data_IF_855616737882
#
_entry.id   IF_855616737882
#
_cell.length_a   1.000
_cell.length_b   1.000
_cell.length_c   1.000
_cell.angle_alpha   90.00
_cell.angle_beta   90.00
_cell.angle_gamma   90.00
#
_symmetry.space_group_name_H-M   'P 1'
#
loop_
_entity.id
_entity.type
_entity.pdbx_description
1 polymer ?
#
# COMPACT_ATOMS: atom_id res chain seq x y z
N UNK A 1 -32.90 14.58 -0.44
CA UNK A 1 -32.63 13.85 -1.03
C UNK A 1 -31.39 13.74 0.00
N UNK A 2 -31.52 11.87 0.57
CA UNK A 2 -29.70 11.50 1.66
C UNK A 2 -29.14 11.31 0.32
N UNK A 3 -27.68 10.83 0.79
CA UNK A 3 -26.33 10.56 0.34
C UNK A 3 -26.70 9.21 -0.15
N UNK A 4 -27.19 8.58 0.15
CA UNK A 4 -27.85 6.70 0.19
C UNK A 4 -28.60 6.94 -1.23
N UNK A 5 -29.60 7.77 -1.28
CA UNK A 5 -30.90 8.14 -2.06
C UNK A 5 -29.72 8.36 -3.65
N UNK A 6 -29.34 9.33 -3.40
CA UNK A 6 -28.48 9.81 -4.83
C UNK A 6 -27.28 8.94 -5.10
N UNK A 7 -26.84 8.15 -5.09
CA UNK A 7 -26.10 6.41 -4.71
C UNK A 7 -27.06 5.59 -5.51
N UNK A 8 -27.95 5.57 -4.90
CA UNK A 8 -28.90 4.40 -5.78
C UNK A 8 -29.23 4.92 -7.34
N UNK A 9 -29.63 6.30 -6.90
CA UNK A 9 -30.48 6.46 -8.45
C UNK A 9 -29.28 6.81 -9.11
N UNK A 10 -28.11 6.80 -9.35
CA UNK A 10 -26.61 6.94 -9.85
C UNK A 10 -26.10 5.48 -10.73
N UNK A 11 -26.43 4.68 -9.38
CA UNK A 11 -26.15 2.80 -9.59
C UNK A 11 -27.10 2.75 -10.95
N UNK A 12 -28.37 3.16 -10.83
CA UNK A 12 -29.55 2.40 -11.83
C UNK A 12 -28.96 2.99 -13.23
N UNK A 13 -28.53 4.18 -13.07
CA UNK A 13 -28.47 4.88 -14.22
C UNK A 13 -26.38 4.11 -15.14
N UNK A 14 -25.90 3.89 -13.99
CA UNK A 14 -24.35 3.83 -14.50
C UNK A 14 -24.22 1.94 -15.15
N UNK A 15 -23.46 1.64 -15.87
CA UNK A 15 -22.95 0.86 -16.92
C UNK A 15 -22.15 -0.21 -15.64
N UNK A 16 -21.98 -1.50 -16.22
CA UNK A 16 -21.40 -2.44 -14.97
C UNK A 16 -20.11 -2.34 -14.97
N UNK A 17 -19.59 -1.85 -16.47
CA UNK A 17 -18.05 -1.27 -15.93
C UNK A 17 -17.76 -0.59 -14.74
N UNK A 18 -18.43 0.77 -15.06
CA UNK A 18 -18.31 1.78 -14.26
C UNK A 18 -18.50 1.20 -12.40
N UNK A 19 -19.26 0.22 -12.39
CA UNK A 19 -20.24 -0.18 -11.11
C UNK A 19 -19.14 -0.91 -10.33
N UNK A 20 -18.19 -1.99 -11.36
CA UNK A 20 -16.99 -2.61 -10.52
C UNK A 20 -15.82 -1.78 -10.10
N UNK A 21 -15.77 -0.86 -10.91
CA UNK A 21 -14.41 0.18 -10.42
C UNK A 21 -14.70 0.82 -9.28
N UNK A 22 -16.41 1.33 -9.26
CA UNK A 22 -16.88 2.02 -7.65
C UNK A 22 -16.90 0.93 -6.81
N UNK A 23 -17.63 -0.66 -7.09
CA UNK A 23 -17.48 -1.24 -5.90
C UNK A 23 -16.44 -1.56 -5.12
N UNK A 24 -15.04 -1.70 -6.22
CA UNK A 24 -13.57 -1.79 -5.48
C UNK A 24 -13.28 -0.44 -4.92
N UNK A 25 -13.82 0.51 -5.37
CA UNK A 25 -13.73 1.93 -4.83
C UNK A 25 -13.97 1.95 -3.44
N UNK A 26 -15.38 1.50 -3.31
CA UNK A 26 -16.16 1.46 -2.20
C UNK A 26 -15.65 0.64 -0.59
N UNK A 27 -14.87 -0.95 -1.25
CA UNK A 27 -14.08 -1.79 -0.70
C UNK A 27 -12.93 -1.15 0.12
N UNK A 28 -11.97 -0.50 -0.64
CA UNK A 28 -11.04 0.24 -0.22
C UNK A 28 -11.20 1.35 0.94
N UNK A 29 -12.22 2.53 0.71
CA UNK A 29 -12.53 3.07 1.67
C UNK A 29 -13.15 2.06 2.93
N UNK A 30 -13.78 1.27 3.02
CA UNK A 30 -14.34 0.33 4.03
C UNK A 30 -12.96 -0.30 5.05
N UNK A 31 -11.91 -0.53 4.15
CA UNK A 31 -11.15 -0.95 4.70
C UNK A 31 -9.68 -0.09 5.17
N UNK A 32 -10.17 1.43 4.79
CA UNK A 32 -9.25 2.30 5.03
C UNK A 32 -9.73 2.70 6.29
N UNK A 33 -11.14 3.10 6.59
CA UNK A 33 -11.63 3.93 7.70
C UNK A 33 -11.18 2.82 9.12
N UNK A 34 -10.21 3.37 9.91
CA UNK A 34 -9.62 2.65 10.79
C UNK A 34 -10.81 2.19 11.77
N UNK A 35 -11.30 0.83 12.33
CA UNK A 35 -11.69 0.15 12.88
C UNK A 35 -11.76 1.30 14.03
N UNK A 36 -12.47 1.99 14.45
CA UNK A 36 -12.63 3.17 15.56
C UNK A 36 -13.30 2.21 16.71
N UNK A 37 -13.01 1.06 16.62
CA UNK A 37 -13.90 0.51 17.90
C UNK A 37 -13.06 0.29 19.02
N UNK A 38 -13.10 1.13 19.93
CA UNK A 38 -12.91 0.90 21.39
C UNK A 38 -11.48 0.30 22.30
N UNK A 39 -11.03 1.44 22.71
CA UNK A 39 -10.00 1.21 23.71
C UNK A 39 -10.39 2.08 24.35
N UNK A 40 -10.82 1.39 25.83
CA UNK A 40 -11.66 1.99 26.79
C UNK A 40 -10.44 2.50 28.00
N UNK A 41 -9.92 3.12 28.51
CA UNK A 41 -9.15 3.23 29.48
C UNK A 41 -9.31 2.43 30.74
N UNK A 42 -7.22 2.14 30.82
CA UNK A 42 -7.18 1.36 31.85
C UNK A 42 -5.52 1.34 32.26
N UNK A 43 -5.36 2.77 32.88
CA UNK A 43 -3.73 2.81 34.09
C UNK A 43 -2.42 2.88 32.97
N UNK A 44 -1.69 4.04 34.01
CA UNK A 44 -0.46 4.26 33.54
C UNK A 44 0.41 2.87 33.73
N UNK A 45 1.04 2.05 32.84
CA UNK A 45 2.25 1.43 33.42
C UNK A 45 3.35 1.20 32.36
N UNK A 46 4.56 1.47 32.78
CA UNK A 46 6.02 1.23 32.71
C UNK A 46 6.68 1.90 31.42
N UNK A 47 7.80 2.60 31.56
CA UNK A 47 8.77 3.22 30.55
C UNK A 47 9.11 1.92 29.56
N UNK A 48 7.96 2.12 28.32
CA UNK A 48 8.12 1.74 26.97
C UNK A 48 9.54 2.28 26.40
N UNK A 49 10.12 1.39 26.55
CA UNK A 49 11.42 1.06 25.74
C UNK A 49 10.80 1.44 24.07
N UNK A 50 10.87 2.31 23.70
CA UNK A 50 10.18 2.85 22.06
C UNK A 50 11.09 1.68 21.09
N UNK A 51 10.72 0.53 20.91
CA UNK A 51 11.16 -0.33 19.99
C UNK A 51 11.30 0.35 18.56
N UNK A 52 12.02 0.74 18.13
CA UNK A 52 12.37 1.27 16.66
C UNK A 52 11.62 0.47 15.81
N UNK A 53 10.57 0.83 15.84
CA UNK A 53 9.76 0.21 14.38
C UNK A 53 10.51 0.56 12.89
N UNK A 54 11.05 -0.26 12.40
CA UNK A 54 11.40 0.21 11.09
C UNK A 54 10.93 0.83 10.42
N UNK A 55 9.51 1.15 10.16
CA UNK A 55 8.74 2.01 9.53
C UNK A 55 8.82 3.34 9.83
N UNK A 56 8.98 3.78 11.27
CA UNK A 56 9.61 5.11 11.79
C UNK A 56 10.19 5.41 11.57
N UNK A 57 11.64 4.54 11.58
CA UNK A 57 12.53 4.97 10.90
C UNK A 57 12.81 5.30 9.67
N UNK A 58 12.39 4.49 8.64
CA UNK A 58 11.86 4.79 7.51
C UNK A 58 11.06 6.12 7.15
N UNK A 59 10.23 6.20 7.97
CA UNK A 59 9.67 7.71 7.49
C UNK A 59 10.54 8.89 8.02
N UNK A 60 11.17 8.86 8.97
CA UNK A 60 12.32 10.14 8.88
C UNK A 60 13.31 9.97 8.45
N UNK A 61 13.88 9.02 7.64
CA UNK A 61 14.92 8.60 6.61
C UNK A 61 13.74 9.70 5.04
N UNK A 62 12.84 8.91 5.18
CA UNK A 62 12.17 9.79 3.61
C UNK A 62 11.82 11.32 3.67
N UNK A 63 11.87 11.51 5.13
CA UNK A 63 12.12 13.39 4.84
C UNK A 63 13.45 14.02 4.69
N UNK A 64 14.47 13.37 4.95
CA UNK A 64 15.75 13.85 4.90
C UNK A 64 16.40 13.31 3.15
N UNK A 65 15.67 12.35 2.55
CA UNK A 65 16.13 11.74 1.47
C UNK A 65 15.30 12.78 0.29
N UNK A 66 16.28 13.51 -0.84
CA UNK A 66 15.49 14.41 -1.42
C UNK A 66 14.43 13.97 -2.75
N UNK A 67 13.11 14.37 -3.10
CA UNK A 67 12.59 13.97 -4.18
C UNK A 67 13.05 12.86 -4.72
N UNK A 68 12.79 11.89 -5.06
CA UNK A 68 13.49 11.23 -6.30
C UNK A 68 13.30 12.16 -7.50
N UNK A 69 13.79 12.87 -7.97
CA UNK A 69 13.83 13.51 -9.27
C UNK A 69 14.84 13.15 -10.14
N UNK A 70 14.43 12.41 -11.15
CA UNK A 70 14.97 11.78 -12.28
C UNK A 70 14.24 10.97 -13.20
N UNK A 71 14.55 11.14 -14.66
CA UNK A 71 14.17 10.13 -15.33
C UNK A 71 15.00 9.04 -15.34
N UNK A 72 16.34 8.75 -14.68
CA UNK A 72 16.93 7.72 -14.56
C UNK A 72 16.50 6.33 -14.63
N UNK A 73 15.24 6.13 -14.44
CA UNK A 73 14.50 4.45 -14.47
C UNK A 73 15.01 4.11 -15.62
N UNK A 74 15.64 4.44 -16.96
CA UNK A 74 16.39 3.84 -18.02
C UNK A 74 17.93 3.69 -17.67
N UNK A 75 18.66 4.58 -17.24
CA UNK A 75 19.49 4.64 -16.79
C UNK A 75 20.20 2.96 -15.91
N UNK A 76 19.21 3.15 -14.44
CA UNK A 76 19.55 2.13 -13.59
C UNK A 76 19.06 1.09 -13.71
N UNK A 77 17.96 0.92 -14.56
CA UNK A 77 17.57 -0.45 -15.67
C UNK A 77 18.76 -1.06 -16.31
N UNK A 78 19.33 -0.07 -17.12
CA UNK A 78 20.24 -0.51 -18.21
C UNK A 78 22.00 -1.15 -17.07
N UNK A 79 21.83 -0.08 -16.11
CA UNK A 79 23.23 -0.79 -15.22
C UNK A 79 22.83 -2.10 -14.55
N UNK A 80 21.84 -2.35 -13.90
CA UNK A 80 21.17 -3.93 -13.86
C UNK A 80 21.34 -5.01 -14.56
N UNK A 81 20.85 -4.50 -16.25
CA UNK A 81 21.26 -5.52 -17.17
C UNK A 81 22.33 -5.92 -17.22
N UNK A 82 23.61 -4.71 -17.65
CA UNK A 82 25.00 -5.00 -17.25
C UNK A 82 25.33 -5.66 -16.19
N UNK A 83 24.65 -5.30 -14.84
CA UNK A 83 25.71 -6.30 -14.07
C UNK A 83 25.14 -7.08 -13.27
N UNK A 84 24.11 -7.72 -13.28
CA UNK A 84 23.54 -8.94 -13.26
C UNK A 84 23.76 -10.17 -13.51
N UNK A 85 24.39 -10.80 -12.85
CA UNK A 85 25.10 -12.31 -12.81
C UNK A 85 24.21 -13.10 -13.67
N UNK A 86 24.49 -14.39 -14.76
CA UNK A 86 23.75 -15.40 -15.20
C UNK A 86 23.12 -15.56 -14.13
N UNK A 87 21.87 -16.22 -14.28
CA UNK A 87 20.93 -16.99 -13.61
C UNK A 87 21.30 -18.03 -14.03
N UNK A 88 21.91 -19.18 -13.33
CA UNK A 88 22.52 -20.63 -13.42
C UNK A 88 21.30 -21.27 -13.00
N UNK A 89 20.42 -21.84 -13.51
CA UNK A 89 19.69 -22.97 -12.99
C UNK A 89 19.99 -24.39 -13.47
N UNK A 90 20.94 -24.72 -13.22
CA UNK A 90 21.94 -25.59 -13.54
C UNK A 90 21.31 -27.02 -11.97
N UNK A 91 20.49 -26.41 -10.96
CA UNK A 91 19.82 -27.49 -10.34
C UNK A 91 19.09 -28.29 -11.08
N UNK A 92 18.88 -30.01 -10.35
CA UNK A 92 17.57 -30.61 -10.56
C UNK A 92 16.44 -29.95 -9.79
N UNK A 93 15.37 -30.09 -10.63
CA UNK A 93 14.22 -29.77 -10.04
C UNK A 93 14.09 -30.16 -8.97
N UNK A 94 13.79 -29.78 -7.88
CA UNK A 94 13.68 -31.30 -6.50
C UNK A 94 12.17 -31.71 -6.58
N UNK A 95 11.20 -30.95 -7.62
CA UNK A 95 9.86 -31.14 -7.59
C UNK A 95 9.47 -31.90 -8.68
N UNK A 96 10.21 -32.28 -10.02
CA UNK A 96 10.54 -33.46 -10.64
C UNK A 96 10.63 -34.75 -10.51
#
# INVERSE_FOLDING_TARGET
MTIKELLLLEIESTPDTILAETLDFIRFLKMKEPQTQHVSEVAPSAPHTTVNSTGRSLLEHLKTIGKWEGDDLKECLELVYATRGKAKFDYENPFE
#
